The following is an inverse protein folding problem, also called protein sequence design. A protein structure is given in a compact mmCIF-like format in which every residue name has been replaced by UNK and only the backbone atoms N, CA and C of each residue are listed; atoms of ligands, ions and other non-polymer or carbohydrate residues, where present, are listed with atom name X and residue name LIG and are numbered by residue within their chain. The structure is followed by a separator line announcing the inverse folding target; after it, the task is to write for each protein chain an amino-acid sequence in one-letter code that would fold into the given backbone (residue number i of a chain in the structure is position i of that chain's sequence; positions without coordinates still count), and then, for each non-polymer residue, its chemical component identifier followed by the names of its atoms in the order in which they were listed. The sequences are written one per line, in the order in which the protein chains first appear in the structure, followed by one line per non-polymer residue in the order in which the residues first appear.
data_IF_055305521228
#
_entry.id   IF_055305521228
#
_cell.length_a   1.000
_cell.length_b   1.000
_cell.length_c   1.000
_cell.angle_alpha   90.00
_cell.angle_beta   90.00
_cell.angle_gamma   90.00
#
_symmetry.space_group_name_H-M   'P 1'
#
loop_
_entity.id
_entity.type
_entity.pdbx_description
1 polymer ?
#
# COMPACT_ATOMS: atom_id res chain seq x y z
N UNK A 1 12.60 -18.24 60.67
CA UNK A 1 13.71 -18.72 60.40
C UNK A 1 13.40 -18.22 58.93
N UNK A 2 14.09 -17.09 57.57
CA UNK A 2 13.94 -17.23 56.41
C UNK A 2 14.26 -18.47 56.06
N UNK A 3 13.79 -19.57 55.21
CA UNK A 3 14.58 -21.29 54.55
C UNK A 3 15.90 -20.05 53.84
N UNK A 4 16.87 -20.91 53.96
CA UNK A 4 18.13 -20.57 53.16
C UNK A 4 17.84 -20.76 51.86
N UNK A 5 17.73 -19.99 50.91
CA UNK A 5 17.90 -20.01 49.57
C UNK A 5 19.07 -21.03 49.15
N UNK A 6 19.24 -21.84 48.45
CA UNK A 6 20.24 -23.15 48.22
C UNK A 6 20.80 -22.25 47.54
N UNK A 7 22.12 -21.89 47.62
CA UNK A 7 23.17 -21.03 46.45
C UNK A 7 22.73 -21.79 44.87
N UNK A 8 22.35 -22.69 44.53
CA UNK A 8 22.30 -23.48 43.41
C UNK A 8 20.93 -22.72 42.75
N UNK A 9 20.00 -22.47 43.51
CA UNK A 9 18.47 -21.82 43.12
C UNK A 9 18.83 -20.59 42.84
N UNK A 10 19.89 -19.55 43.34
CA UNK A 10 20.18 -18.19 43.61
C UNK A 10 20.60 -18.09 41.85
N UNK A 11 21.57 -18.93 41.89
CA UNK A 11 22.54 -19.23 40.20
C UNK A 11 21.63 -19.49 39.03
N UNK A 12 21.05 -20.20 39.04
CA UNK A 12 19.52 -20.58 38.12
C UNK A 12 18.65 -19.24 37.98
N UNK A 13 18.35 -19.13 38.71
CA UNK A 13 17.23 -17.79 39.06
C UNK A 13 17.79 -16.54 38.24
N UNK A 14 19.43 -16.25 38.44
CA UNK A 14 20.08 -15.06 37.62
C UNK A 14 20.49 -15.43 36.33
N UNK A 15 20.64 -16.76 36.02
CA UNK A 15 21.03 -16.90 34.62
C UNK A 15 19.86 -16.69 33.96
N UNK A 16 18.79 -17.44 34.39
CA UNK A 16 16.99 -17.24 33.96
C UNK A 16 16.69 -15.58 33.72
N UNK A 17 17.20 -14.86 34.71
CA UNK A 17 16.33 -13.13 34.88
C UNK A 17 17.52 -12.57 33.90
N UNK A 18 18.77 -12.95 33.50
CA UNK A 18 19.44 -12.02 32.34
C UNK A 18 19.35 -12.93 30.99
N UNK A 19 18.37 -14.13 30.35
CA UNK A 19 18.46 -14.25 29.77
C UNK A 19 17.21 -13.71 28.78
N UNK A 20 16.11 -13.46 29.93
CA UNK A 20 14.83 -12.75 29.66
C UNK A 20 15.01 -11.15 29.46
N UNK A 21 15.89 -10.34 30.02
CA UNK A 21 16.46 -8.95 29.82
C UNK A 21 17.03 -9.40 28.83
N UNK A 22 17.99 -10.11 28.09
CA UNK A 22 18.62 -10.27 26.91
C UNK A 22 17.32 -10.11 25.15
N UNK A 23 16.62 -11.19 25.71
CA UNK A 23 15.29 -11.34 24.67
C UNK A 23 14.33 -10.33 24.98
N UNK A 24 13.91 -9.47 26.13
CA UNK A 24 13.55 -8.20 25.76
C UNK A 24 14.19 -6.82 25.19
N UNK A 25 15.27 -7.22 25.66
CA UNK A 25 16.46 -6.15 24.85
C UNK A 25 16.61 -6.08 23.27
N UNK A 26 16.59 -7.32 23.06
CA UNK A 26 16.41 -7.59 21.80
C UNK A 26 15.26 -7.13 21.16
N UNK A 27 14.18 -7.93 21.35
CA UNK A 27 12.53 -7.37 20.91
C UNK A 27 12.27 -5.97 21.03
N UNK A 28 13.31 -4.70 21.91
CA UNK A 28 13.14 -3.44 21.96
C UNK A 28 13.46 -3.15 20.73
N UNK A 29 14.87 -2.95 20.61
CA UNK A 29 15.51 -3.02 19.48
C UNK A 29 14.93 -2.85 18.13
N UNK A 30 14.53 -4.29 17.88
CA UNK A 30 14.03 -5.00 16.80
C UNK A 30 12.51 -3.94 16.75
N UNK A 31 11.87 -3.90 17.66
CA UNK A 31 10.20 -2.10 17.33
C UNK A 31 10.69 -1.34 16.75
N UNK A 32 12.34 -0.53 17.74
CA UNK A 32 12.69 0.70 18.00
C UNK A 32 12.78 0.93 16.19
N UNK A 33 13.79 -0.32 15.28
CA UNK A 33 13.96 0.07 13.98
C UNK A 33 12.33 -0.58 13.09
N UNK A 34 11.65 -0.96 13.63
CA UNK A 34 10.42 -1.25 12.69
C UNK A 34 9.79 0.13 13.00
N UNK A 35 9.43 0.86 13.85
CA UNK A 35 8.89 2.26 13.86
C UNK A 35 9.90 2.79 13.11
N UNK A 36 11.19 3.18 13.49
CA UNK A 36 11.90 4.04 12.90
C UNK A 36 11.64 4.04 11.13
N UNK A 37 11.71 2.57 10.49
CA UNK A 37 11.70 2.21 8.97
C UNK A 37 10.13 2.49 9.07
N UNK A 38 9.06 2.18 9.77
CA UNK A 38 7.43 2.70 8.92
C UNK A 38 7.39 4.40 9.07
N UNK A 39 8.34 4.83 10.06
CA UNK A 39 8.30 6.82 9.65
C UNK A 39 8.91 7.36 8.28
N UNK A 40 10.10 6.50 8.42
CA UNK A 40 10.24 7.15 7.14
C UNK A 40 9.89 6.62 6.06
N UNK A 41 9.08 5.78 5.96
CA UNK A 41 8.41 5.09 4.68
C UNK A 41 7.05 6.02 4.66
N UNK A 42 6.49 6.39 5.70
CA UNK A 42 4.78 7.26 5.31
C UNK A 42 5.90 8.62 5.48
N UNK A 43 6.72 8.94 5.50
CA UNK A 43 7.66 10.64 5.32
C UNK A 43 7.74 10.40 3.52
N UNK A 44 8.21 9.25 2.72
CA UNK A 44 8.10 9.01 1.52
C UNK A 44 7.01 9.10 1.21
N UNK A 45 5.85 8.31 1.31
CA UNK A 45 4.47 8.39 0.99
C UNK A 45 4.01 9.94 0.90
N UNK A 46 4.03 9.83 1.79
CA UNK A 46 3.61 11.98 1.81
C UNK A 46 3.98 12.54 1.07
N UNK A 47 5.70 12.17 0.98
CA UNK A 47 6.14 13.18 -0.46
C UNK A 47 6.02 12.61 -1.37
N UNK A 48 5.44 11.51 -1.95
CA UNK A 48 5.18 11.23 -3.34
C UNK A 48 3.67 11.70 -3.32
N UNK A 49 2.75 11.38 -2.20
CA UNK A 49 1.27 12.02 -2.91
C UNK A 49 1.19 13.55 -3.05
N UNK A 50 2.24 14.34 -2.88
CA UNK A 50 2.21 15.77 -3.76
C UNK A 50 2.45 15.53 -4.69
N UNK A 51 2.95 14.81 -5.47
CA UNK A 51 3.40 14.39 -6.81
C UNK A 51 2.41 13.76 -7.98
N UNK A 52 1.41 14.12 -6.98
CA UNK A 52 0.21 13.19 -7.56
C UNK A 52 -0.87 13.84 -7.70
N UNK A 53 -1.68 13.45 -8.71
CA UNK A 53 -2.68 14.19 -8.82
C UNK A 53 -4.38 13.02 -9.33
N UNK A 54 -5.49 13.78 -9.46
CA UNK A 54 -6.39 12.69 -10.23
C UNK A 54 -6.83 11.91 -8.80
N UNK A 55 -7.05 10.80 -9.82
CA UNK A 55 -7.45 9.83 -8.38
C UNK A 55 -6.19 8.47 -7.99
N UNK A 56 -5.16 8.90 -8.05
CA UNK A 56 -3.77 8.88 -7.99
C UNK A 56 -3.36 8.04 -6.62
N UNK A 57 -3.95 8.70 -5.39
CA UNK A 57 -4.04 8.19 -4.38
C UNK A 57 -5.04 7.04 -4.04
N UNK A 58 -5.83 6.32 -4.43
CA UNK A 58 -6.66 4.95 -4.83
C UNK A 58 -5.71 4.37 -5.65
N UNK A 59 -5.56 4.68 -7.10
CA UNK A 59 -4.27 3.63 -7.56
C UNK A 59 -2.96 3.51 -6.86
N UNK A 60 -2.22 4.07 -5.95
CA UNK A 60 -1.16 4.21 -5.19
C UNK A 60 -1.66 3.16 -3.94
N UNK A 61 -2.85 3.64 -3.20
CA UNK A 61 -3.43 2.47 -2.47
C UNK A 61 -3.80 1.13 -2.79
N UNK A 62 -4.02 1.25 -3.81
CA UNK A 62 -4.21 -0.52 -5.00
C UNK A 62 -2.99 -1.03 -5.14
N UNK A 63 -2.17 -0.39 -5.23
CA UNK A 63 -1.13 -0.99 -5.21
C UNK A 63 -0.05 -1.65 -4.83
N UNK A 64 -0.18 -0.72 -3.55
CA UNK A 64 0.19 -1.34 -2.09
C UNK A 64 -0.46 -2.14 -1.30
N UNK A 65 -2.08 -2.58 -1.35
CA UNK A 65 -2.35 -3.58 -1.34
C UNK A 65 -2.11 -4.72 -1.98
N UNK A 66 -2.18 -4.65 -3.48
CA UNK A 66 -2.14 -5.75 -4.29
C UNK A 66 -0.29 -6.52 -4.48
N UNK A 67 0.78 -5.59 -4.84
CA UNK A 67 2.16 -5.41 -4.52
C UNK A 67 2.92 -4.57 -3.90
N UNK A 68 2.73 -4.79 -2.35
CA UNK A 68 3.68 -3.88 -1.47
C UNK A 68 5.00 -3.65 -1.32
N UNK A 69 5.72 -4.54 -2.25
CA UNK A 69 7.28 -4.43 -2.21
C UNK A 69 7.82 -3.92 -3.43
N UNK A 70 6.89 -4.00 -4.67
CA UNK A 70 7.31 -3.57 -6.30
C UNK A 70 6.85 -1.98 -6.01
N UNK A 71 5.28 -2.06 -5.19
CA UNK A 71 5.25 -0.69 -5.50
C UNK A 71 5.71 0.47 -4.58
N UNK A 72 7.18 0.13 -3.73
CA UNK A 72 7.57 0.81 -2.97
C UNK A 72 8.98 1.23 -3.63
N UNK A 73 9.33 0.12 -4.19
CA UNK A 73 10.41 -0.08 -5.29
C UNK A 73 10.23 1.25 -6.39
N UNK A 74 9.42 1.26 -6.95
CA UNK A 74 8.41 2.34 -7.93
C UNK A 74 8.50 3.44 -7.38
N UNK A 75 7.63 3.70 -6.11
CA UNK A 75 7.63 5.00 -5.07
C UNK A 75 9.39 5.65 -5.63
N UNK A 76 9.96 5.00 -4.55
CA UNK A 76 11.52 5.22 -4.27
C UNK A 76 12.06 5.94 -5.33
N UNK A 77 11.89 5.10 -6.59
CA UNK A 77 12.71 5.29 -7.97
C UNK A 77 11.60 6.61 -8.52
N UNK A 78 10.82 6.52 -8.29
CA UNK A 78 10.05 8.19 -9.18
C UNK A 78 10.94 9.07 -8.06
N UNK A 79 10.60 9.20 -6.85
CA UNK A 79 10.76 10.64 -5.62
C UNK A 79 12.45 10.59 -6.39
N UNK A 80 13.29 9.61 -6.19
CA UNK A 80 14.85 10.03 -6.78
C UNK A 80 15.13 10.71 -8.50
N UNK A 81 13.91 10.39 -9.13
CA UNK A 81 13.86 11.17 -10.17
C UNK A 81 13.65 12.29 -9.81
N UNK A 82 12.41 12.72 -9.02
CA UNK A 82 12.07 14.20 -9.27
C UNK A 82 13.15 14.87 -8.48
N UNK A 83 13.83 14.09 -7.23
CA UNK A 83 15.10 14.97 -6.46
C UNK A 83 15.84 15.33 -7.58
N UNK A 84 16.41 14.70 -8.75
CA UNK A 84 17.23 14.81 -9.64
C UNK A 84 16.86 15.63 -10.62
N UNK A 85 15.92 16.24 -10.58
CA UNK A 85 14.86 17.41 -11.31
C UNK A 85 14.45 16.92 -12.75
N UNK A 86 14.83 15.60 -13.06
CA UNK A 86 14.61 15.03 -14.14
C UNK A 86 13.06 14.65 -14.59
N UNK A 87 12.26 14.88 -13.91
CA UNK A 87 10.99 14.66 -13.33
C UNK A 87 10.25 16.06 -12.62
N UNK A 88 9.58 17.10 -13.17
CA UNK A 88 9.21 18.05 -12.47
C UNK A 88 7.43 18.18 -12.69
N UNK A 89 6.62 17.77 -13.62
CA UNK A 89 5.35 17.43 -13.83
C UNK A 89 4.59 16.36 -12.40
N UNK A 90 3.38 16.85 -12.12
CA UNK A 90 2.73 16.25 -11.35
C UNK A 90 2.45 14.50 -12.38
N UNK A 91 1.99 13.79 -11.52
CA UNK A 91 1.57 12.56 -12.14
C UNK A 91 0.52 12.01 -11.87
N UNK A 92 -0.67 12.01 -12.99
CA UNK A 92 -2.13 11.37 -12.69
C UNK A 92 -2.19 10.34 -12.35
N UNK A 93 -3.31 10.11 -11.58
CA UNK A 93 -3.87 8.22 -11.38
C UNK A 93 -3.78 7.66 -12.84
N UNK A 94 -3.88 7.76 -13.88
CA UNK A 94 -4.41 7.26 -14.74
C UNK A 94 -2.55 7.26 -15.47
N UNK A 95 -1.85 8.14 -15.58
CA UNK A 95 -0.40 7.73 -16.17
C UNK A 95 0.58 6.65 -14.88
N UNK A 96 0.09 6.79 -13.18
CA UNK A 96 0.99 5.86 -12.42
C UNK A 96 0.38 4.65 -12.93
N UNK A 97 -0.98 4.41 -13.60
CA UNK A 97 -1.96 3.24 -13.56
C UNK A 97 -1.15 2.56 -14.20
N UNK A 98 -0.80 3.30 -15.59
CA UNK A 98 -0.14 3.04 -17.02
C UNK A 98 1.06 2.18 -16.66
N UNK A 99 1.57 2.63 -16.45
CA UNK A 99 2.82 2.98 -15.62
C UNK A 99 3.31 1.23 -14.69
N UNK A 100 2.28 0.85 -13.92
CA UNK A 100 2.23 -0.43 -13.46
C UNK A 100 1.93 -1.40 -14.66
N UNK A 101 1.00 -1.10 -14.96
CA UNK A 101 0.92 -2.21 -16.43
C UNK A 101 1.61 -2.13 -17.17
N UNK A 102 2.61 -1.33 -17.34
CA UNK A 102 3.67 -1.62 -18.27
C UNK A 102 4.82 -2.40 -17.86
N UNK A 103 4.73 -2.05 -16.22
CA UNK A 103 6.15 -2.95 -15.54
C UNK A 103 5.41 -4.73 -15.20
N UNK A 104 4.34 -4.75 -15.96
CA UNK A 104 3.57 -5.92 -15.91
C UNK A 104 2.52 -6.25 -14.64
N UNK A 105 2.60 -5.18 -13.87
CA UNK A 105 1.60 -5.23 -12.66
C UNK A 105 0.12 -5.19 -12.76
N UNK A 106 -0.52 -5.82 -12.80
CA UNK A 106 -2.08 -5.43 -13.19
C UNK A 106 -2.86 -5.47 -11.96
N UNK A 107 -2.74 -4.22 -11.51
CA UNK A 107 -3.57 -3.33 -10.22
C UNK A 107 -5.17 -3.48 -10.90
N UNK A 108 -5.94 -3.93 -9.97
CA UNK A 108 -7.20 -4.21 -9.93
C UNK A 108 -7.52 -3.07 -9.35
N UNK A 109 -8.70 -2.20 -10.10
CA UNK A 109 -9.53 -1.15 -9.41
C UNK A 109 -10.60 -1.19 -9.67
N UNK A 110 -11.25 -0.73 -8.55
CA UNK A 110 -12.99 -0.78 -8.83
C UNK A 110 -13.08 0.37 -9.37
N UNK A 111 -13.52 0.20 -10.60
CA UNK A 111 -14.05 1.60 -11.49
C UNK A 111 -15.48 1.17 -11.67
N UNK A 112 -16.74 2.04 -12.10
CA UNK A 112 -17.81 1.95 -12.54
C UNK A 112 -17.96 3.01 -13.45
N UNK A 113 -18.09 2.83 -14.88
CA UNK A 113 -18.93 3.58 -15.45
C UNK A 113 -20.06 4.39 -15.54
N UNK A 114 -20.33 5.48 -15.39
CA UNK A 114 -21.87 5.41 -15.66
C UNK A 114 -22.14 6.77 -16.78
N UNK A 115 -22.84 6.74 -16.92
CA UNK A 115 -23.39 7.18 -18.36
C UNK A 115 -24.80 8.27 -18.39
N UNK A 116 -24.95 9.43 -18.60
CA UNK A 116 -26.14 10.11 -19.05
C UNK A 116 -27.11 9.73 -19.63
N UNK A 117 -28.03 9.75 -19.47
CA UNK A 117 -29.30 8.98 -20.80
C UNK A 117 -30.59 9.58 -19.99
N UNK A 118 -31.29 10.62 -21.30
CA UNK A 118 -32.30 11.27 -20.54
C UNK A 118 -32.20 12.18 -19.45
N UNK A 119 -31.25 12.60 -18.72
CA UNK A 119 -31.42 13.48 -17.59
C UNK A 119 -30.80 12.35 -16.27
N UNK A 120 -30.88 11.27 -16.80
CA UNK A 120 -30.55 9.97 -15.40
C UNK A 120 -29.15 9.23 -15.63
N UNK A 121 -28.70 9.45 -14.44
CA UNK A 121 -27.22 8.31 -14.96
C UNK A 121 -27.43 6.75 -14.66
N UNK A 122 -27.26 6.31 -15.77
CA UNK A 122 -27.37 4.69 -15.79
C UNK A 122 -26.30 4.30 -16.16
N UNK A 123 -26.08 2.97 -15.49
CA UNK A 123 -24.98 2.09 -15.27
C UNK A 123 -24.43 1.84 -16.69
N UNK A 124 -23.35 1.89 -17.10
CA UNK A 124 -22.91 1.37 -18.50
C UNK A 124 -23.40 -0.13 -19.06
N UNK A 125 -22.99 -0.87 -18.20
CA UNK A 125 -23.42 -1.95 -18.00
C UNK A 125 -25.14 -2.83 -18.93
N UNK A 126 -25.68 -1.72 -17.83
CA UNK A 126 -27.08 -1.79 -17.84
C UNK A 126 -27.72 -1.17 -19.43
N UNK A 127 -26.85 -0.34 -19.71
CA UNK A 127 -27.19 0.72 -21.38
C UNK A 127 -26.88 -0.39 -22.34
N UNK A 128 -25.73 -1.33 -21.87
CA UNK A 128 -25.26 -1.78 -23.38
C UNK A 128 -26.21 -2.95 -23.39
N UNK A 129 -27.01 -3.89 -21.93
CA UNK A 129 -27.57 -4.86 -21.76
C UNK A 129 -29.17 -4.04 -22.73
N UNK A 130 -29.44 -2.85 -22.59
CA UNK A 130 -30.69 -2.36 -23.20
C UNK A 130 -30.59 -2.08 -24.48
N UNK A 131 -29.74 -2.19 -25.05
CA UNK A 131 -29.12 -2.39 -26.78
C UNK A 131 -29.14 -3.29 -27.17
N UNK A 132 -28.39 -4.26 -26.76
CA UNK A 132 -28.66 -6.16 -27.28
C UNK A 132 -30.29 -6.18 -27.36
N UNK A 133 -30.81 -6.07 -26.10
CA UNK A 133 -32.41 -6.47 -26.46
C UNK A 133 -32.97 -5.57 -27.40
N UNK A 134 -32.81 -4.24 -27.88
CA UNK A 134 -33.58 -3.71 -28.89
C UNK A 134 -33.56 -4.09 -30.55
N UNK A 135 -31.90 -4.57 -30.37
CA UNK A 135 -31.66 -5.31 -31.41
C UNK A 135 -32.30 -6.68 -32.04
N UNK A 136 -32.57 -7.50 -31.00
CA UNK A 136 -33.29 -8.83 -31.05
C UNK A 136 -34.76 -8.43 -31.63
N UNK A 137 -35.69 -7.59 -31.23
CA UNK A 137 -36.76 -7.55 -31.15
C UNK A 137 -36.79 -6.64 -32.33
N UNK A 138 -36.00 -6.27 -33.50
CA UNK A 138 -35.98 -5.45 -34.89
C UNK A 138 -36.07 -6.66 -35.70
N UNK A 139 -35.17 -7.72 -35.21
CA UNK A 139 -35.01 -8.51 -36.31
C UNK A 139 -36.17 -9.59 -36.55
N UNK A 140 -37.06 -9.34 -35.80
CA UNK A 140 -38.83 -10.34 -36.13
C UNK A 140 -39.81 -9.30 -36.60
#
# INVERSE_FOLDING_TARGET
MKPEEDPDLEIIKARKMLKLREQAAATEKRRKIEDESKLVEKSKKQAFLKYIYDRGDEVLSAAESQYPSQTASVMNRILDLIERGDIQQKISGGELLSLFRMLGLNIRMNTTIKIEDHGKLVSFSDKLKAYNVKNENETD
#
